data_IF_967438455567
#
_entry.id   IF_967438455567
#
_cell.length_a   1.000
_cell.length_b   1.000
_cell.length_c   1.000
_cell.angle_alpha   90.00
_cell.angle_beta   90.00
_cell.angle_gamma   90.00
#
_symmetry.space_group_name_H-M   'P 1'
#
loop_
_entity.id
_entity.type
_entity.pdbx_description
1 polymer ?
#
# COMPACT_ATOMS: atom_id res chain seq x y z
N UNK A 1 -5.82 -5.55 -5.19
CA UNK A 1 -5.67 -4.82 -3.60
C UNK A 1 -6.37 -5.97 -2.98
N UNK A 2 -6.55 -7.33 -2.87
CA UNK A 2 -7.77 -7.51 -1.73
C UNK A 2 -7.20 -7.17 -0.04
N UNK A 3 -8.33 -6.94 0.49
CA UNK A 3 -9.57 -6.70 0.24
C UNK A 3 -10.15 -5.03 0.04
N UNK A 4 -8.94 -4.20 0.09
CA UNK A 4 -9.29 -2.73 -0.30
C UNK A 4 -9.37 -2.67 -1.91
N UNK A 5 -9.37 -3.29 -2.98
CA UNK A 5 -9.60 -3.31 -3.95
C UNK A 5 -9.96 -4.87 -4.70
N UNK A 6 -10.87 -4.85 -5.60
CA UNK A 6 -11.18 -6.41 -5.94
C UNK A 6 -11.34 -6.29 -7.40
N UNK A 7 -11.01 -7.22 -8.05
CA UNK A 7 -10.70 -7.57 -9.60
C UNK A 7 -12.55 -6.96 -9.86
N UNK A 8 -12.64 -5.83 -11.18
CA UNK A 8 -13.24 -5.22 -11.52
C UNK A 8 -14.05 -4.01 -10.98
N UNK A 9 -13.24 -3.51 -9.84
CA UNK A 9 -13.55 -1.86 -9.19
C UNK A 9 -13.03 -0.77 -10.29
N UNK A 10 -14.21 0.07 -10.10
CA UNK A 10 -13.81 1.28 -10.97
C UNK A 10 -12.93 2.42 -10.29
N UNK A 11 -12.15 2.57 -10.55
CA UNK A 11 -11.26 3.68 -9.50
C UNK A 11 -11.28 4.65 -10.46
N UNK A 12 -11.83 6.42 -9.56
CA UNK A 12 -11.47 7.73 -10.16
C UNK A 12 -10.15 8.19 -9.31
N UNK A 13 -9.05 8.42 -10.52
CA UNK A 13 -7.81 8.65 -10.35
C UNK A 13 -7.16 9.77 -10.66
N UNK A 14 -7.02 10.67 -9.73
CA UNK A 14 -6.37 12.32 -9.43
C UNK A 14 -5.01 12.36 -10.57
N UNK A 15 -5.10 12.24 -11.68
CA UNK A 15 -3.99 12.84 -12.17
C UNK A 15 -3.39 14.07 -12.08
N UNK A 16 -4.00 15.09 -11.85
CA UNK A 16 -3.22 17.10 -11.34
C UNK A 16 -2.50 16.54 -10.22
N UNK A 17 -2.79 15.41 -8.74
CA UNK A 17 -1.84 15.54 -7.94
C UNK A 17 -0.16 15.29 -7.81
N UNK A 18 -0.07 14.79 -9.33
CA UNK A 18 1.20 13.96 -9.64
C UNK A 18 1.99 15.22 -10.04
N UNK A 19 1.60 16.45 -11.03
CA UNK A 19 2.35 17.64 -10.74
C UNK A 19 2.23 18.60 -9.87
N UNK A 20 1.57 18.95 -8.94
CA UNK A 20 1.45 19.78 -7.74
C UNK A 20 1.50 19.24 -6.50
N UNK A 21 1.78 18.24 -6.17
CA UNK A 21 1.59 17.12 -4.88
C UNK A 21 2.75 16.45 -4.92
N UNK A 22 3.58 15.97 -3.54
CA UNK A 22 4.19 15.24 -3.33
C UNK A 22 3.53 13.60 -3.10
N UNK A 23 3.72 12.79 -3.05
CA UNK A 23 3.30 11.23 -2.54
C UNK A 23 3.55 11.12 -0.96
N UNK A 24 2.17 10.76 -0.38
CA UNK A 24 2.46 10.48 0.83
C UNK A 24 2.62 8.81 0.96
N UNK A 25 2.98 8.43 2.53
CA UNK A 25 3.07 7.11 2.64
C UNK A 25 1.14 6.79 3.05
N UNK A 26 1.00 5.26 2.68
CA UNK A 26 -0.06 5.05 2.99
C UNK A 26 -1.50 5.69 1.52
N UNK A 27 -0.73 6.65 0.51
CA UNK A 27 -1.40 6.80 -0.80
C UNK A 27 -1.78 5.14 -1.43
N UNK A 28 -2.86 5.40 -2.46
CA UNK A 28 -2.81 4.05 -3.26
C UNK A 28 -2.66 5.09 -4.75
N UNK A 29 -1.85 4.56 -5.29
CA UNK A 29 -1.32 4.81 -6.53
C UNK A 29 -1.66 4.05 -7.76
N UNK A 30 -1.45 4.45 -8.98
CA UNK A 30 -1.40 3.79 -10.36
C UNK A 30 0.25 3.52 -10.79
N UNK A 31 0.87 2.85 -10.87
CA UNK A 31 2.28 3.01 -11.58
C UNK A 31 1.89 2.56 -12.84
N UNK A 32 2.08 2.86 -13.99
CA UNK A 32 2.68 2.70 -15.11
C UNK A 32 3.81 2.39 -15.10
N UNK A 33 3.79 0.87 -15.89
CA UNK A 33 4.67 0.15 -16.44
C UNK A 33 4.26 -0.08 -17.79
N UNK A 34 4.47 -1.49 -17.96
CA UNK A 34 4.09 -2.62 -19.26
C UNK A 34 2.75 -2.64 -19.16
N UNK A 35 2.12 -2.56 -17.68
CA UNK A 35 0.37 -2.59 -16.88
C UNK A 35 0.74 -1.57 -16.39
N UNK A 36 -0.47 -1.47 -15.95
CA UNK A 36 -1.42 -0.50 -14.77
C UNK A 36 -1.42 -1.45 -13.66
N UNK A 37 -0.49 -1.06 -12.45
CA UNK A 37 -0.73 -1.95 -10.95
C UNK A 37 -1.20 -0.24 -10.32
N UNK A 38 -2.20 -0.68 -9.20
CA UNK A 38 -2.24 -0.52 -8.19
C UNK A 38 -1.53 -0.87 -6.70
N UNK A 39 -1.02 -0.18 -6.43
CA UNK A 39 -0.22 -0.82 -5.15
C UNK A 39 -0.82 0.64 -4.32
N UNK A 40 0.01 0.38 -2.83
CA UNK A 40 -0.06 1.64 -1.62
C UNK A 40 1.44 1.75 -1.31
N UNK A 41 1.64 3.07 -1.15
CA UNK A 41 2.86 3.68 -1.10
C UNK A 41 3.64 3.40 0.19
N UNK A 42 4.70 2.45 0.81
CA UNK A 42 4.76 1.95 2.11
C UNK A 42 5.94 3.25 2.79
N UNK A 43 6.82 3.22 1.89
CA UNK A 43 8.34 4.53 1.87
C UNK A 43 7.96 5.41 1.07
N UNK A 44 8.81 6.36 1.28
CA UNK A 44 8.94 7.74 0.75
C UNK A 44 10.72 7.71 -0.18
N UNK A 45 11.41 8.24 -0.41
CA UNK A 45 13.01 8.61 -0.87
C UNK A 45 13.60 9.45 0.82
N UNK A 46 14.83 7.78 1.65
CA UNK A 46 15.13 8.31 2.30
C UNK A 46 14.90 7.10 3.50
N UNK A 47 13.48 7.00 3.36
CA UNK A 47 13.33 5.60 4.39
C UNK A 47 13.69 4.40 4.31
N UNK A 48 14.15 4.16 5.37
CA UNK A 48 14.69 2.33 5.54
C UNK A 48 13.12 1.55 6.33
N UNK A 49 13.00 0.80 5.07
CA UNK A 49 11.88 0.07 5.09
C UNK A 49 12.42 -1.58 5.56
N UNK A 50 12.14 -2.04 6.49
CA UNK A 50 11.83 -3.91 7.05
C UNK A 50 11.05 -4.26 7.47
N UNK A 51 10.65 -5.54 6.89
CA UNK A 51 9.37 -6.79 7.60
C UNK A 51 10.17 -7.39 8.26
N UNK A 52 9.58 -7.78 9.63
CA UNK A 52 9.90 -8.73 10.56
C UNK A 52 8.92 -9.24 11.43
N UNK A 53 8.82 -10.71 11.11
CA UNK A 53 7.79 -11.25 11.84
C UNK A 53 6.46 -11.09 11.43
N UNK A 54 6.23 -10.48 10.04
CA UNK A 54 5.29 -10.23 9.38
C UNK A 54 4.62 -8.33 10.35
N UNK A 55 5.19 -7.51 10.68
CA UNK A 55 5.48 -6.76 11.31
C UNK A 55 6.22 -5.55 10.44
N UNK A 56 5.54 -4.38 9.53
CA UNK A 56 6.21 -3.62 8.95
C UNK A 56 6.96 -2.27 10.11
N UNK A 57 8.12 -2.11 9.75
CA UNK A 57 8.96 -1.40 10.34
C UNK A 57 9.25 0.19 9.12
N UNK A 58 8.89 1.56 9.57
CA UNK A 58 9.66 2.42 9.08
C UNK A 58 10.50 3.73 9.28
N UNK A 59 11.53 3.34 9.63
CA UNK A 59 12.61 4.26 10.22
C UNK A 59 12.94 3.62 11.35
N UNK A 60 13.15 2.31 11.33
CA UNK A 60 12.97 1.67 12.81
C UNK A 60 11.53 1.69 13.67
N UNK A 61 10.87 2.69 13.66
CA UNK A 61 9.28 2.80 14.21
C UNK A 61 8.51 1.70 13.76
N UNK A 62 7.77 1.12 14.46
CA UNK A 62 6.70 0.13 14.17
C UNK A 62 5.52 0.84 13.44
N UNK A 63 5.03 0.26 12.48
CA UNK A 63 3.33 0.92 11.49
C UNK A 63 2.44 -0.50 11.57
N UNK A 64 1.58 0.34 12.66
CA UNK A 64 0.13 -0.16 12.07
C UNK A 64 -0.16 -0.51 10.39
N UNK A 65 -0.53 -1.29 10.33
CA UNK A 65 -1.59 -2.09 8.87
C UNK A 65 -2.55 -2.16 9.01
N UNK A 66 -3.48 -1.43 9.24
CA UNK A 66 -4.80 -1.80 9.65
C UNK A 66 -5.42 -2.27 8.49
N UNK A 67 -5.00 -1.86 6.80
CA UNK A 67 -5.93 -2.38 5.88
C UNK A 67 -5.60 -4.07 5.85
N UNK A 68 -4.43 -4.53 6.48
CA UNK A 68 -3.77 -5.85 6.74
C UNK A 68 -5.01 -6.60 7.21
N UNK A 69 -5.66 -5.88 8.14
CA UNK A 69 -6.29 -6.31 9.51
C UNK A 69 -7.70 -8.21 8.82
N UNK A 70 -8.23 -7.76 8.05
CA UNK A 70 -9.42 -8.75 6.97
C UNK A 70 -8.02 -9.58 6.55
N UNK A 71 -7.08 -9.33 5.93
CA UNK A 71 -6.50 -10.15 5.18
C UNK A 71 -5.56 -11.18 6.60
N UNK A 72 -4.96 -11.02 7.61
CA UNK A 72 -4.52 -11.52 8.74
C UNK A 72 -5.15 -12.75 9.36
N UNK A 73 -6.04 -11.85 9.75
CA UNK A 73 -7.47 -12.61 10.09
C UNK A 73 -7.94 -14.36 9.37
N UNK A 74 -7.81 -13.80 7.72
CA UNK A 74 -7.60 -14.73 7.05
C UNK A 74 -6.90 -15.55 6.92
N UNK A 75 -5.96 -15.40 6.85
CA UNK A 75 -4.50 -16.12 6.79
C UNK A 75 -4.39 -17.17 8.09
N UNK A 76 -5.06 -16.45 9.28
CA UNK A 76 -4.64 -17.20 10.53
C UNK A 76 -6.08 -18.43 10.44
N UNK A 77 -6.81 -18.22 9.93
CA UNK A 77 -7.90 -19.17 10.03
C UNK A 77 -7.82 -20.15 8.52
N UNK A 78 -6.93 -20.14 7.75
CA UNK A 78 -5.97 -21.14 6.97
C UNK A 78 -5.34 -21.75 7.36
N UNK A 79 -4.75 -21.68 8.70
CA UNK A 79 -3.84 -22.71 9.38
C UNK A 79 -4.16 -23.42 10.55
#
# INVERSE_FOLDING_TARGET
MKPTLQDGDKVIVNKLAKQFESYGREDIIVVKTDNFYVKRVIGLPGDVIEVRNDQLYVNHEVIEEAYLQSNKKQAEKNL
#
